data_IF_485235502742
#
_entry.id   IF_485235502742
#
_cell.length_a   1.000
_cell.length_b   1.000
_cell.length_c   1.000
_cell.angle_alpha   90.00
_cell.angle_beta   90.00
_cell.angle_gamma   90.00
#
_symmetry.space_group_name_H-M   'P 1'
#
loop_
_entity.id
_entity.type
_entity.pdbx_description
1 polymer ?
#
# COMPACT_ATOMS: atom_id res chain seq x y z
N UNK A 1 36.51 -14.81 8.64
CA UNK A 1 35.94 -16.16 7.98
C UNK A 1 35.55 -16.35 6.73
N UNK A 2 35.72 -16.39 5.86
CA UNK A 2 35.31 -16.97 4.61
C UNK A 2 34.28 -17.98 4.65
N UNK A 3 33.28 -17.44 3.98
CA UNK A 3 32.28 -18.72 3.96
C UNK A 3 32.19 -19.26 2.58
N UNK A 4 32.50 -21.12 2.75
CA UNK A 4 33.04 -21.79 1.71
C UNK A 4 31.99 -22.04 0.74
N UNK A 5 31.82 -21.10 -0.85
CA UNK A 5 30.35 -21.76 -1.69
C UNK A 5 30.97 -23.31 -2.52
N UNK A 6 29.84 -23.88 -1.74
CA UNK A 6 29.71 -25.59 -2.34
C UNK A 6 29.71 -25.50 -3.71
N UNK A 7 30.42 -26.45 -4.32
CA UNK A 7 30.52 -27.01 -5.81
C UNK A 7 29.48 -26.93 -6.66
N UNK A 8 28.89 -26.42 -8.01
CA UNK A 8 28.04 -26.68 -8.43
C UNK A 8 27.70 -28.15 -9.00
N UNK A 9 26.55 -28.81 -9.11
CA UNK A 9 26.07 -30.02 -9.69
C UNK A 9 26.74 -29.97 -10.66
N UNK A 10 27.47 -30.51 -11.35
CA UNK A 10 28.30 -31.24 -12.76
C UNK A 10 27.45 -31.66 -13.58
N UNK A 11 27.88 -30.93 -14.85
CA UNK A 11 26.92 -31.07 -16.05
C UNK A 11 26.44 -32.95 -16.59
N UNK A 12 27.00 -34.06 -16.22
CA UNK A 12 27.21 -35.01 -16.09
C UNK A 12 25.83 -36.10 -15.27
N UNK A 13 25.29 -35.34 -14.56
CA UNK A 13 24.11 -35.91 -13.75
C UNK A 13 22.67 -35.34 -14.44
N UNK A 14 22.72 -34.57 -16.11
CA UNK A 14 21.23 -34.33 -16.30
C UNK A 14 20.83 -35.60 -17.11
N UNK A 15 19.95 -35.85 -16.77
CA UNK A 15 19.29 -37.25 -17.94
C UNK A 15 18.97 -36.00 -18.94
N UNK A 16 19.48 -36.68 -20.35
CA UNK A 16 19.48 -36.38 -21.47
C UNK A 16 18.07 -37.21 -22.60
N UNK A 17 17.41 -36.60 -22.24
CA UNK A 17 16.01 -36.78 -22.92
C UNK A 17 15.19 -35.79 -23.79
N UNK A 18 14.29 -36.48 -25.06
CA UNK A 18 13.78 -35.81 -25.95
C UNK A 18 12.46 -34.49 -25.34
N UNK A 19 12.21 -33.42 -25.86
CA UNK A 19 10.80 -32.86 -25.57
C UNK A 19 9.87 -33.90 -25.50
N UNK A 20 9.67 -34.48 -26.92
CA UNK A 20 8.43 -35.62 -27.10
C UNK A 20 8.55 -36.62 -25.92
N UNK A 21 9.76 -37.81 -25.74
CA UNK A 21 9.78 -38.48 -24.97
C UNK A 21 9.51 -37.96 -23.69
N UNK A 22 9.81 -36.98 -23.09
CA UNK A 22 9.58 -35.89 -21.69
C UNK A 22 7.65 -35.97 -21.80
N UNK A 23 7.14 -35.88 -22.63
CA UNK A 23 5.55 -35.05 -22.48
C UNK A 23 5.06 -36.35 -22.19
N UNK A 24 5.61 -38.02 -22.90
CA UNK A 24 4.73 -39.33 -23.19
C UNK A 24 5.06 -39.80 -21.86
N UNK A 25 6.64 -39.51 -21.45
CA UNK A 25 7.07 -40.13 -19.70
C UNK A 25 5.83 -39.83 -19.46
N UNK A 26 5.99 -38.42 -18.82
CA UNK A 26 4.53 -37.76 -17.79
C UNK A 26 3.16 -38.17 -18.39
N UNK A 27 2.51 -38.32 -19.38
CA UNK A 27 1.41 -38.70 -19.65
C UNK A 27 0.96 -39.49 -19.49
N UNK A 28 2.00 -41.09 -19.45
CA UNK A 28 2.11 -42.06 -18.77
C UNK A 28 2.43 -42.94 -17.11
N UNK A 29 2.94 -41.73 -16.60
CA UNK A 29 3.52 -41.58 -15.35
C UNK A 29 4.64 -42.40 -15.77
N UNK A 30 5.74 -42.61 -16.13
CA UNK A 30 6.45 -43.55 -16.58
C UNK A 30 7.92 -42.56 -15.77
N UNK A 31 8.79 -43.60 -14.83
CA UNK A 31 10.00 -42.75 -14.45
C UNK A 31 10.81 -42.90 -14.76
N UNK A 32 11.50 -42.09 -15.61
CA UNK A 32 12.87 -42.08 -16.75
C UNK A 32 14.31 -42.42 -16.22
N UNK A 33 14.07 -42.34 -14.45
CA UNK A 33 15.82 -42.60 -13.72
C UNK A 33 16.44 -43.93 -14.56
N UNK A 34 15.71 -44.86 -14.69
CA UNK A 34 15.84 -46.31 -15.11
C UNK A 34 16.66 -46.67 -16.16
N UNK A 35 15.58 -45.40 -17.43
CA UNK A 35 15.55 -45.69 -18.59
C UNK A 35 16.60 -45.67 -19.67
N UNK A 36 17.82 -46.35 -19.65
CA UNK A 36 18.39 -46.19 -20.91
C UNK A 36 18.57 -45.30 -22.36
N UNK A 37 18.65 -44.49 -22.56
CA UNK A 37 18.55 -43.69 -23.86
C UNK A 37 18.97 -44.05 -24.97
N UNK A 38 18.27 -44.72 -26.35
CA UNK A 38 18.55 -45.04 -27.56
C UNK A 38 19.16 -44.23 -28.31
N UNK A 39 19.58 -43.17 -28.40
CA UNK A 39 19.32 -41.73 -28.85
C UNK A 39 20.92 -41.50 -28.67
N UNK A 40 21.03 -40.27 -29.83
CA UNK A 40 22.27 -39.48 -29.82
C UNK A 40 22.87 -39.62 -28.41
N UNK A 41 24.28 -39.65 -28.46
CA UNK A 41 24.47 -39.50 -26.86
C UNK A 41 24.16 -39.98 -25.53
N UNK A 42 23.54 -41.02 -25.89
CA UNK A 42 22.63 -41.42 -24.75
C UNK A 42 20.98 -40.44 -24.52
N UNK A 43 20.52 -39.85 -25.44
CA UNK A 43 19.53 -39.57 -25.31
C UNK A 43 18.01 -40.74 -25.34
N UNK A 44 17.31 -40.39 -24.24
CA UNK A 44 16.42 -40.86 -24.07
C UNK A 44 15.26 -40.36 -24.94
N UNK A 45 14.65 -41.11 -26.54
CA UNK A 45 13.85 -41.27 -27.04
C UNK A 45 12.59 -41.61 -26.93
N UNK A 46 11.53 -40.90 -27.74
CA UNK A 46 10.07 -41.74 -27.72
C UNK A 46 9.71 -43.58 -27.39
N UNK A 47 10.72 -44.08 -28.26
CA UNK A 47 10.93 -45.99 -28.50
C UNK A 47 10.76 -46.08 -27.77
N UNK A 48 12.00 -45.60 -26.37
CA UNK A 48 12.73 -46.13 -25.44
C UNK A 48 11.59 -46.12 -24.07
N UNK A 49 10.87 -45.20 -23.92
CA UNK A 49 9.30 -44.74 -23.22
C UNK A 49 8.65 -46.08 -24.01
N UNK A 50 8.30 -46.00 -24.75
CA UNK A 50 7.39 -47.44 -24.98
C UNK A 50 8.27 -48.63 -24.73
N UNK A 51 9.05 -48.88 -25.02
CA UNK A 51 9.67 -50.10 -24.98
C UNK A 51 9.41 -50.42 -23.46
N UNK A 52 9.97 -49.48 -22.80
CA UNK A 52 9.59 -49.55 -21.28
C UNK A 52 8.20 -49.97 -20.58
N UNK A 53 7.39 -49.25 -21.26
CA UNK A 53 5.97 -49.61 -20.86
C UNK A 53 6.11 -50.95 -21.15
N UNK A 54 5.92 -51.34 -22.00
CA UNK A 54 5.78 -52.51 -22.84
C UNK A 54 6.25 -53.41 -22.57
N UNK A 55 7.36 -53.46 -21.43
CA UNK A 55 8.67 -54.52 -21.24
C UNK A 55 7.74 -54.84 -19.18
N UNK A 56 6.88 -53.81 -18.89
CA UNK A 56 6.66 -53.90 -17.75
C UNK A 56 7.33 -53.69 -16.56
N UNK A 57 7.85 -52.74 -16.79
CA UNK A 57 8.68 -52.31 -15.46
C UNK A 57 7.34 -51.48 -14.70
N UNK A 58 7.57 -51.82 -13.12
CA UNK A 58 6.46 -51.75 -12.34
C UNK A 58 6.60 -50.34 -12.03
N UNK A 59 5.65 -49.55 -12.07
CA UNK A 59 4.95 -48.24 -11.53
C UNK A 59 5.76 -48.52 -10.38
N UNK A 60 6.52 -47.45 -9.90
CA UNK A 60 6.96 -47.49 -8.27
C UNK A 60 5.71 -47.52 -7.46
N UNK A 61 5.81 -48.42 -6.68
CA UNK A 61 5.05 -48.63 -5.28
C UNK A 61 4.59 -47.21 -4.96
N UNK A 62 3.94 -46.48 -4.98
CA UNK A 62 3.23 -45.36 -4.28
C UNK A 62 3.52 -45.92 -2.90
N UNK A 63 4.47 -45.45 -2.85
CA UNK A 63 5.52 -45.23 -0.92
C UNK A 63 4.65 -44.12 -0.58
N UNK A 64 2.99 -44.27 -0.12
CA UNK A 64 2.23 -43.03 0.45
C UNK A 64 3.58 -42.89 1.33
N UNK A 65 4.09 -41.80 0.97
CA UNK A 65 4.91 -40.73 1.75
C UNK A 65 3.81 -39.80 2.11
N UNK A 66 3.86 -40.86 3.85
CA UNK A 66 3.08 -39.98 4.90
C UNK A 66 3.38 -38.56 4.57
N UNK A 67 1.92 -37.63 4.32
CA UNK A 67 2.12 -35.95 4.07
C UNK A 67 2.51 -35.89 5.20
N UNK A 68 3.82 -35.43 5.77
CA UNK A 68 4.19 -34.60 7.14
C UNK A 68 3.60 -33.41 6.49
N UNK A 69 2.61 -32.93 6.85
CA UNK A 69 1.94 -31.91 6.63
C UNK A 69 3.03 -30.46 7.20
N UNK A 70 3.58 -29.98 6.61
CA UNK A 70 4.60 -29.17 6.81
C UNK A 70 3.76 -27.85 7.43
N UNK A 71 4.57 -27.70 8.50
CA UNK A 71 3.87 -26.88 9.90
C UNK A 71 3.64 -25.12 9.38
N UNK A 72 4.59 -25.38 8.14
CA UNK A 72 4.85 -23.71 8.00
C UNK A 72 5.09 -23.72 6.26
N UNK A 73 4.58 -22.99 5.09
CA UNK A 73 4.81 -22.64 4.06
C UNK A 73 6.14 -21.44 3.67
N UNK A 74 6.86 -21.66 3.58
CA UNK A 74 7.91 -20.25 2.91
C UNK A 74 7.36 -19.96 1.29
N UNK A 75 7.54 -18.60 1.18
CA UNK A 75 6.82 -17.88 0.27
C UNK A 75 8.21 -16.59 0.05
N UNK A 76 8.64 -16.78 -1.21
CA UNK A 76 9.72 -15.82 -1.67
C UNK A 76 8.86 -14.18 -1.52
N UNK A 77 9.76 -13.42 -1.08
CA UNK A 77 9.40 -12.31 -1.11
C UNK A 77 9.36 -11.55 -2.70
N UNK A 78 8.50 -10.86 -2.84
CA UNK A 78 8.06 -10.30 -4.47
C UNK A 78 9.44 -8.69 -4.32
N UNK A 79 9.52 -8.20 -5.19
CA UNK A 79 10.25 -7.09 -5.87
C UNK A 79 9.80 -5.71 -4.85
N UNK A 80 8.63 -5.80 -4.83
CA UNK A 80 8.07 -4.72 -4.87
C UNK A 80 7.61 -5.06 -3.32
N UNK A 81 7.69 -5.80 -2.84
CA UNK A 81 7.61 -5.94 -0.98
C UNK A 81 8.90 -5.32 -0.14
N UNK A 82 9.78 -6.12 -1.06
CA UNK A 82 11.37 -5.82 -1.16
C UNK A 82 11.62 -4.06 -1.00
N UNK A 83 11.03 -3.83 -1.74
CA UNK A 83 10.83 -2.31 -2.11
C UNK A 83 10.22 -1.37 -1.28
N UNK A 84 9.13 -1.68 -1.19
CA UNK A 84 8.81 -1.35 0.18
C UNK A 84 9.44 -1.47 2.15
N UNK A 85 9.93 -2.80 1.77
CA UNK A 85 10.32 -3.02 3.61
C UNK A 85 11.56 -2.43 3.15
N UNK A 86 12.56 -1.80 2.57
CA UNK A 86 13.56 -1.39 2.45
C UNK A 86 13.38 0.31 3.02
N UNK A 87 11.73 0.77 2.25
CA UNK A 87 11.55 2.17 2.57
C UNK A 87 10.81 2.16 3.78
N UNK A 88 10.00 1.30 4.32
CA UNK A 88 9.72 1.57 5.56
C UNK A 88 10.77 1.32 6.84
N UNK A 89 11.33 0.79 6.93
CA UNK A 89 12.65 0.61 7.47
C UNK A 89 13.52 1.61 7.83
N UNK A 90 13.87 1.86 6.03
CA UNK A 90 15.21 3.10 6.27
C UNK A 90 14.13 4.30 7.05
N UNK A 91 12.82 4.83 6.70
CA UNK A 91 11.55 5.98 6.90
C UNK A 91 12.03 5.88 8.74
N UNK A 92 12.38 4.61 9.79
CA UNK A 92 11.83 4.58 10.95
C UNK A 92 13.55 4.83 12.06
N UNK A 93 14.70 3.96 10.92
CA UNK A 93 15.91 4.15 11.38
C UNK A 93 16.46 5.74 10.93
N UNK A 94 16.08 6.53 9.98
CA UNK A 94 16.50 7.88 9.56
C UNK A 94 15.22 9.12 9.87
N UNK A 95 14.54 9.13 10.91
CA UNK A 95 13.73 10.24 11.69
C UNK A 95 13.42 9.85 12.77
N UNK A 96 13.19 11.12 13.38
CA UNK A 96 12.43 11.16 14.86
C UNK A 96 11.23 11.11 15.25
N UNK A 97 10.35 9.83 14.50
CA UNK A 97 8.92 9.96 14.42
C UNK A 97 8.25 10.28 15.76
N UNK A 98 7.16 11.17 15.91
CA UNK A 98 6.22 10.56 17.13
C UNK A 98 4.88 10.80 16.11
N UNK A 99 3.71 10.85 17.40
CA UNK A 99 2.65 10.65 16.22
C UNK A 99 1.90 11.07 17.64
N UNK A 100 0.59 12.04 17.21
CA UNK A 100 -0.20 13.23 18.59
C UNK A 100 -1.56 12.71 17.36
N UNK A 101 -2.17 12.30 18.55
CA UNK A 101 -3.62 11.71 18.40
C UNK A 101 -4.56 13.33 18.70
N UNK A 102 -5.89 13.25 17.76
CA UNK A 102 -6.72 14.00 17.82
C UNK A 102 -8.18 13.53 17.12
N UNK A 103 -9.55 13.82 18.31
CA UNK A 103 -10.70 13.66 17.43
C UNK A 103 -11.32 14.67 16.85
N UNK A 104 -11.82 14.76 15.77
CA UNK A 104 -12.22 15.94 15.16
C UNK A 104 -14.30 15.02 15.04
N UNK A 105 -14.94 16.38 15.56
CA UNK A 105 -16.58 16.31 15.49
C UNK A 105 -16.88 16.65 13.50
N UNK A 106 -17.61 15.36 12.93
CA UNK A 106 -17.36 15.29 11.89
C UNK A 106 -19.42 15.35 11.52
N UNK A 107 -19.97 15.85 11.64
CA UNK A 107 -21.77 16.26 11.59
C UNK A 107 -21.74 17.02 10.41
N UNK A 108 -20.68 18.51 10.65
CA UNK A 108 -20.39 19.44 9.39
C UNK A 108 -20.10 18.21 7.64
N UNK A 109 -19.35 17.37 8.08
CA UNK A 109 -19.04 16.96 6.68
C UNK A 109 -19.93 15.54 6.86
N UNK A 110 -20.70 15.26 7.50
CA UNK A 110 -21.69 14.60 6.87
C UNK A 110 -22.40 14.78 6.25
N UNK A 111 -23.34 15.82 7.12
CA UNK A 111 -24.55 16.78 6.56
C UNK A 111 -23.98 16.76 4.92
N UNK A 112 -22.84 17.39 4.70
CA UNK A 112 -22.56 18.26 3.36
C UNK A 112 -22.27 16.97 2.86
N UNK A 113 -21.84 15.84 2.73
CA UNK A 113 -22.46 14.77 2.40
C UNK A 113 -23.68 13.82 1.88
N UNK A 114 -24.30 14.19 3.07
CA UNK A 114 -26.06 13.76 2.61
C UNK A 114 -26.75 14.62 1.83
N UNK A 115 -26.57 15.92 1.47
CA UNK A 115 -26.97 17.09 0.93
C UNK A 115 -26.06 16.97 -0.76
N UNK A 116 -24.41 16.86 -0.54
CA UNK A 116 -24.09 15.89 -2.17
C UNK A 116 -24.60 15.10 -2.27
N UNK A 117 -25.31 13.48 -1.78
CA UNK A 117 -25.84 12.53 -2.20
C UNK A 117 -27.42 12.74 -2.95
N UNK A 118 -27.75 13.65 -1.91
CA UNK A 118 -29.21 14.16 -2.42
C UNK A 118 -29.42 14.89 -3.70
N UNK A 119 -27.61 15.62 -3.87
CA UNK A 119 -28.36 16.24 -5.24
C UNK A 119 -27.62 15.43 -6.38
N UNK A 120 -27.19 14.51 -6.18
CA UNK A 120 -26.58 13.47 -7.42
C UNK A 120 -27.83 13.04 -7.58
N UNK A 121 -28.75 12.49 -6.75
CA UNK A 121 -29.84 11.09 -7.29
C UNK A 121 -31.17 12.29 -7.54
N UNK A 122 -31.12 13.55 -6.93
CA UNK A 122 -31.76 14.74 -8.24
C UNK A 122 -31.30 15.31 -9.29
N UNK A 123 -30.31 14.78 -9.72
CA UNK A 123 -29.75 15.72 -10.84
C UNK A 123 -28.55 17.02 -10.71
N UNK A 124 -29.20 17.74 -9.52
CA UNK A 124 -28.71 18.87 -9.25
C UNK A 124 -26.90 19.17 -9.01
N UNK A 125 -26.47 17.80 -8.39
CA UNK A 125 -24.72 18.04 -8.46
C UNK A 125 -25.05 16.98 -9.34
N UNK A 126 -23.13 16.96 -9.93
CA UNK A 126 -22.50 16.18 -10.73
C UNK A 126 -21.55 15.04 -10.77
N UNK A 127 -21.10 15.81 -9.39
CA UNK A 127 -19.46 15.54 -8.74
C UNK A 127 -19.77 14.66 -7.64
N UNK A 128 -19.62 13.75 -7.08
CA UNK A 128 -19.72 12.44 -6.60
C UNK A 128 -18.75 13.16 -5.06
N UNK A 129 -18.17 14.18 -4.41
CA UNK A 129 -17.41 14.27 -3.30
C UNK A 129 -17.69 13.25 -2.40
N UNK A 130 -16.52 12.80 -1.68
CA UNK A 130 -16.36 11.78 -0.59
C UNK A 130 -16.21 12.61 0.45
N UNK A 131 -16.10 11.89 1.46
CA UNK A 131 -15.95 12.47 2.96
C UNK A 131 -14.38 12.36 2.91
N UNK A 132 -13.63 11.20 2.29
CA UNK A 132 -11.52 11.31 2.58
C UNK A 132 -11.77 13.05 0.96
N UNK A 133 -12.24 13.43 0.23
CA UNK A 133 -11.99 14.25 -0.68
C UNK A 133 -12.14 15.62 0.05
N UNK A 134 -13.33 15.67 1.43
CA UNK A 134 -13.31 16.53 2.09
C UNK A 134 -12.25 16.71 3.15
N UNK A 135 -11.69 15.68 3.78
CA UNK A 135 -11.00 16.23 4.63
C UNK A 135 -9.63 15.97 4.34
N UNK A 136 -9.08 15.48 2.78
CA UNK A 136 -8.26 16.09 1.85
C UNK A 136 -8.16 17.93 1.93
N UNK A 137 -9.38 17.89 1.60
CA UNK A 137 -9.49 19.73 1.27
C UNK A 137 -9.22 20.30 2.43
N UNK A 138 -9.66 19.81 3.87
CA UNK A 138 -9.47 20.51 5.11
C UNK A 138 -7.81 20.30 5.52
N UNK A 139 -7.28 19.27 4.89
CA UNK A 139 -6.08 19.31 4.74
C UNK A 139 -5.10 20.33 4.39
N UNK A 140 -5.75 20.36 2.55
CA UNK A 140 -4.68 21.67 2.73
C UNK A 140 -4.89 22.85 2.93
N UNK A 141 -6.06 22.95 3.35
CA UNK A 141 -6.15 24.36 4.02
C UNK A 141 -5.26 24.92 5.35
N UNK A 142 -5.37 23.85 6.29
CA UNK A 142 -4.18 23.69 7.15
C UNK A 142 -2.99 24.01 6.65
N UNK A 143 -2.23 23.10 5.66
CA UNK A 143 -1.41 23.29 5.18
C UNK A 143 -0.67 24.27 4.84
N UNK A 144 -1.50 25.62 4.38
CA UNK A 144 -1.43 26.74 4.12
C UNK A 144 -0.97 27.86 5.19
N UNK A 145 -1.27 27.24 5.96
CA UNK A 145 -1.27 28.21 7.67
C UNK A 145 0.09 27.87 8.55
N UNK A 146 0.59 26.33 8.22
CA UNK A 146 1.54 25.53 8.27
C UNK A 146 2.84 25.10 7.67
N UNK A 147 3.22 25.88 7.14
CA UNK A 147 4.07 25.54 5.49
C UNK A 147 5.33 24.72 5.93
N UNK A 148 5.56 24.59 7.94
CA UNK A 148 6.64 23.88 7.93
C UNK A 148 6.46 22.45 7.94
N UNK A 149 5.09 21.95 8.15
CA UNK A 149 4.24 20.69 7.92
C UNK A 149 4.31 19.84 6.30
N UNK A 150 4.40 21.15 5.58
CA UNK A 150 4.52 21.08 4.01
C UNK A 150 6.06 20.79 3.65
N UNK A 151 6.66 19.93 3.86
CA UNK A 151 8.15 20.16 3.95
C UNK A 151 9.14 19.21 3.48
N UNK A 152 10.06 18.94 2.98
CA UNK A 152 11.08 17.78 3.22
C UNK A 152 12.25 18.01 3.96
N UNK A 153 12.30 17.29 5.12
CA UNK A 153 13.99 16.96 5.86
C UNK A 153 14.74 16.39 5.02
N UNK A 154 15.99 17.16 4.64
CA UNK A 154 17.33 16.72 3.73
C UNK A 154 18.41 16.81 4.44
N UNK A 155 18.26 16.47 6.10
CA UNK A 155 19.30 16.32 7.11
C UNK A 155 20.17 18.06 7.09
N UNK A 156 20.85 18.54 6.69
CA UNK A 156 21.33 19.54 6.55
C UNK A 156 20.82 21.12 6.21
N UNK A 157 19.37 20.77 5.41
CA UNK A 157 18.31 21.82 5.06
C UNK A 157 16.82 21.44 5.10
N UNK A 158 15.95 22.33 5.42
CA UNK A 158 14.23 21.52 5.13
C UNK A 158 13.79 22.75 3.88
N UNK A 159 13.22 22.00 3.15
CA UNK A 159 12.84 21.83 1.90
C UNK A 159 11.42 22.53 2.31
N UNK A 160 10.98 23.74 2.62
CA UNK A 160 9.46 24.13 2.69
C UNK A 160 9.21 24.00 1.06
N UNK A 161 7.50 23.58 0.85
CA UNK A 161 6.66 24.00 -0.43
C UNK A 161 6.16 25.41 -0.27
N UNK A 162 5.90 25.94 -1.08
CA UNK A 162 4.99 27.25 -1.49
C UNK A 162 3.75 26.73 -2.31
N UNK A 163 3.73 25.33 -2.31
CA UNK A 163 2.67 25.17 -3.05
C UNK A 163 2.04 23.66 -2.62
N UNK A 164 0.88 22.88 -2.39
CA UNK A 164 0.30 21.58 -1.67
C UNK A 164 0.71 20.39 -2.88
N UNK A 165 1.55 19.63 -2.82
CA UNK A 165 1.16 18.13 -3.55
C UNK A 165 1.02 17.45 -2.41
N UNK A 166 -0.16 17.06 -3.03
CA UNK A 166 -0.61 16.04 -1.45
C UNK A 166 -0.60 14.53 -2.23
N UNK A 167 0.23 13.52 -1.46
CA UNK A 167 0.11 12.32 -1.47
C UNK A 167 -1.23 11.56 -0.73
N UNK A 168 -1.49 10.50 -1.15
CA UNK A 168 -2.87 9.46 -1.26
C UNK A 168 -2.09 8.26 -1.09
N UNK A 169 -2.49 7.60 0.69
CA UNK A 169 -2.05 6.13 0.14
C UNK A 169 -3.20 5.37 -0.62
N UNK A 170 -2.72 4.50 -1.56
CA UNK A 170 -3.87 3.62 -1.92
C UNK A 170 -3.55 2.21 -2.46
N UNK A 171 -4.28 1.51 -1.67
CA UNK A 171 -4.34 -0.01 -1.68
C UNK A 171 -4.39 -0.68 -3.42
N UNK A 172 -3.35 -1.85 -3.42
CA UNK A 172 -3.58 -1.87 -4.76
C UNK A 172 -3.20 -3.59 -5.03
N UNK A 173 -3.19 -4.23 -6.07
CA UNK A 173 -3.06 -5.78 -5.72
C UNK A 173 -1.67 -5.99 -5.77
N UNK A 174 -0.93 -4.82 -6.05
CA UNK A 174 0.30 -4.45 -5.87
C UNK A 174 1.40 -4.46 -4.69
N UNK A 175 0.11 -4.26 -4.13
CA UNK A 175 0.45 -3.45 -2.22
C UNK A 175 0.06 -1.93 -2.46
N UNK A 176 0.86 -1.34 -1.19
CA UNK A 176 0.52 0.37 -0.98
C UNK A 176 1.19 1.20 -1.84
N UNK A 177 0.86 2.08 -2.32
CA UNK A 177 0.69 2.75 -3.49
C UNK A 177 0.60 4.50 -3.24
N UNK A 178 1.68 5.27 -3.22
CA UNK A 178 1.15 7.22 -2.47
C UNK A 178 1.25 8.01 -3.94
N UNK A 179 0.72 7.87 -4.93
CA UNK A 179 0.40 8.89 -6.30
C UNK A 179 0.32 10.13 -5.16
N UNK A 180 0.78 11.21 -6.10
CA UNK A 180 1.07 12.62 -5.69
C UNK A 180 0.12 13.42 -6.59
N UNK A 181 -1.07 14.33 -6.30
CA UNK A 181 -2.27 15.01 -6.85
C UNK A 181 -0.62 16.18 -6.79
N UNK A 182 -0.83 16.68 -7.90
CA UNK A 182 0.30 17.71 -8.01
C UNK A 182 -0.76 19.33 -7.76
N UNK A 183 -0.39 20.54 -7.10
CA UNK A 183 -0.90 21.97 -7.47
C UNK A 183 -2.13 21.78 -6.38
N UNK A 184 -2.28 20.92 -5.62
CA UNK A 184 -3.63 20.59 -5.00
C UNK A 184 -4.24 22.22 -4.53
N UNK A 185 -3.77 22.38 -3.76
CA UNK A 185 -4.07 23.98 -3.58
C UNK A 185 -4.13 25.06 -4.21
N UNK A 186 -4.45 24.92 -5.68
CA UNK A 186 -4.82 25.56 -6.32
C UNK A 186 -6.15 25.52 -7.36
N UNK A 187 -6.53 24.02 -6.39
CA UNK A 187 -7.45 22.91 -7.15
C UNK A 187 -8.99 23.34 -6.47
N UNK A 188 -10.26 23.42 -7.10
CA UNK A 188 -11.21 23.22 -6.41
C UNK A 188 -11.49 22.16 -5.81
N UNK A 189 -12.91 21.65 -4.64
CA UNK A 189 -12.99 20.81 -4.02
C UNK A 189 -13.12 19.84 -5.03
N UNK A 190 -14.18 20.02 -6.52
CA UNK A 190 -14.41 19.14 -7.32
C UNK A 190 -13.31 18.40 -7.95
N UNK A 191 -12.64 19.57 -8.17
CA UNK A 191 -11.18 19.22 -9.17
C UNK A 191 -10.20 18.37 -8.28
N UNK A 192 -10.28 19.01 -7.47
CA UNK A 192 -9.50 17.93 -6.06
C UNK A 192 -10.05 16.58 -6.10
N UNK A 193 -11.11 16.70 -5.91
CA UNK A 193 -11.90 15.02 -6.08
C UNK A 193 -11.83 14.29 -7.46
N UNK A 194 -11.84 14.82 -8.44
CA UNK A 194 -11.43 14.15 -9.57
C UNK A 194 -10.03 13.68 -9.96
N UNK A 195 -9.10 14.53 -9.32
CA UNK A 195 -7.11 14.41 -9.68
C UNK A 195 -7.10 13.13 -8.41
N UNK A 196 -7.60 13.56 -7.87
CA UNK A 196 -7.49 11.93 -6.01
C UNK A 196 -7.91 10.55 -6.86
N UNK A 197 -9.23 10.99 -7.46
CA UNK A 197 -10.13 9.81 -7.88
C UNK A 197 -8.99 9.22 -9.01
N UNK A 198 -8.75 9.90 -10.14
CA UNK A 198 -8.17 9.20 -11.43
C UNK A 198 -6.59 9.01 -10.82
N UNK A 199 -5.66 9.69 -9.57
CA UNK A 199 -4.42 9.12 -9.31
C UNK A 199 -4.49 7.58 -8.80
N UNK A 200 -5.41 7.38 -8.06
CA UNK A 200 -5.91 5.95 -7.34
C UNK A 200 -6.59 5.07 -8.55
N UNK A 201 -7.08 5.81 -9.42
CA UNK A 201 -7.42 4.38 -10.65
C UNK A 201 -6.41 3.99 -11.51
N UNK A 202 -5.68 5.23 -11.33
CA UNK A 202 -4.64 4.67 -12.51
C UNK A 202 -3.86 3.79 -11.69
N UNK A 203 -3.41 4.47 -10.16
CA UNK A 203 -2.43 3.34 -9.26
C UNK A 203 -2.99 1.66 -9.47
N UNK A 204 -4.37 1.70 -9.31
CA UNK A 204 -5.05 0.13 -9.21
C UNK A 204 -4.90 -0.32 -10.63
N UNK A 205 -5.30 0.58 -11.87
CA UNK A 205 -4.77 -0.52 -13.02
C UNK A 205 -3.31 -0.10 -13.60
N UNK A 206 -2.83 0.23 -13.01
CA UNK A 206 -1.09 -0.04 -13.15
C UNK A 206 -0.48 0.73 -14.31
N UNK A 207 -1.12 1.98 -14.82
CA UNK A 207 -0.65 2.89 -15.45
C UNK A 207 -0.56 4.28 -15.12
N UNK A 208 -0.23 4.47 -13.61
CA UNK A 208 0.53 5.53 -13.21
C UNK A 208 1.54 6.36 -13.57
N UNK A 209 1.92 7.10 -13.79
CA UNK A 209 2.72 7.77 -14.03
C UNK A 209 3.97 7.59 -12.79
N UNK A 210 5.06 6.90 -13.35
CA UNK A 210 6.08 6.82 -12.18
C UNK A 210 6.48 8.09 -10.96
N UNK A 211 6.64 8.76 -12.37
CA UNK A 211 7.35 10.29 -11.52
C UNK A 211 6.11 10.38 -10.19
N UNK A 212 4.89 10.46 -10.30
CA UNK A 212 4.12 11.02 -9.23
C UNK A 212 3.85 9.79 -8.18
N UNK A 213 4.38 8.54 -8.28
CA UNK A 213 4.52 7.53 -6.92
C UNK A 213 6.02 7.62 -6.38
N UNK A 214 7.02 8.57 -7.11
CA UNK A 214 8.25 9.06 -6.28
C UNK A 214 7.94 9.62 -4.51
N UNK A 215 8.60 9.26 -3.51
CA UNK A 215 8.21 9.66 -2.25
C UNK A 215 8.68 11.53 -2.38
N UNK A 216 9.11 11.47 -2.96
CA UNK A 216 9.79 13.49 -3.37
C UNK A 216 8.44 13.78 -3.98
N UNK A 217 7.81 13.36 -4.70
CA UNK A 217 6.56 13.72 -5.33
C UNK A 217 5.90 14.24 -4.79
N UNK A 218 5.46 13.93 -3.80
CA UNK A 218 4.41 14.93 -2.50
C UNK A 218 5.05 15.33 -1.85
N UNK A 219 4.49 16.62 -1.13
CA UNK A 219 5.27 17.16 0.12
C UNK A 219 4.49 17.44 1.39
N UNK A 220 3.24 16.00 1.18
CA UNK A 220 2.42 15.82 2.55
C UNK A 220 1.69 14.60 1.79
N UNK A 221 1.49 13.56 3.19
CA UNK A 221 0.35 12.38 2.62
C UNK A 221 -0.43 12.01 3.42
N UNK A 222 -1.76 11.45 3.24
CA UNK A 222 -2.62 11.14 3.52
C UNK A 222 -2.83 10.05 3.39
N UNK A 223 -3.05 9.11 4.79
CA UNK A 223 -3.64 7.88 4.39
C UNK A 223 -4.58 7.79 5.65
N UNK A 224 -6.21 6.84 4.52
CA UNK A 224 -6.96 6.68 5.29
C UNK A 224 -7.69 4.97 5.78
N UNK A 225 -7.67 4.75 7.31
CA UNK A 225 -7.92 3.07 7.36
C UNK A 225 -9.22 3.39 7.88
N UNK A 226 -10.42 4.53 8.03
CA UNK A 226 -11.54 4.57 8.51
C UNK A 226 -12.35 3.96 7.74
N UNK A 227 -12.09 3.11 6.70
CA UNK A 227 -13.03 1.77 6.12
C UNK A 227 -12.91 0.50 6.78
N UNK A 228 -11.40 0.53 7.32
CA UNK A 228 -11.15 -0.48 8.28
C UNK A 228 -11.75 -1.20 10.09
N UNK A 229 -11.84 0.52 10.19
CA UNK A 229 -12.42 0.21 11.60
C UNK A 229 -11.01 0.48 12.63
N UNK A 230 -10.17 1.18 12.59
CA UNK A 230 -9.34 1.49 13.15
C UNK A 230 -9.82 2.87 13.43
N UNK A 231 -9.49 2.99 14.81
CA UNK A 231 -9.64 4.07 15.40
C UNK A 231 -8.51 4.78 15.79
N UNK A 232 -7.14 4.19 15.95
CA UNK A 232 -5.75 5.06 15.98
C UNK A 232 -4.96 4.09 14.80
N UNK A 233 -4.03 4.86 14.60
CA UNK A 233 -2.65 4.13 14.22
C UNK A 233 -1.64 5.17 14.20
N UNK A 234 0.01 4.30 13.84
CA UNK A 234 1.01 5.16 13.89
C UNK A 234 1.48 5.16 12.25
N UNK A 235 0.81 6.45 11.61
CA UNK A 235 1.25 6.04 10.26
C UNK A 235 3.11 6.02 9.89
N UNK A 236 4.03 5.53 8.95
CA UNK A 236 4.64 5.71 9.20
C UNK A 236 5.36 6.71 7.80
N UNK A 237 6.75 7.83 7.90
CA UNK A 237 6.45 8.78 7.47
C UNK A 237 7.05 8.33 5.74
N UNK A 238 6.73 8.77 4.64
CA UNK A 238 7.34 8.67 3.37
C UNK A 238 8.21 9.36 3.34
N UNK A 239 9.74 9.02 3.57
CA UNK A 239 10.87 9.98 3.48
C UNK A 239 11.09 10.76 2.07
N UNK A 240 11.39 11.80 1.71
CA UNK A 240 12.12 12.88 2.65
C UNK A 240 10.74 13.54 3.37
N UNK A 241 9.53 13.44 3.41
CA UNK A 241 8.20 14.34 3.78
C UNK A 241 8.65 14.48 5.19
N UNK A 242 8.11 15.82 5.70
CA UNK A 242 8.51 15.65 7.24
C UNK A 242 6.89 15.53 8.21
N UNK A 243 5.88 14.99 7.47
CA UNK A 243 4.18 14.48 8.03
C UNK A 243 3.88 13.68 7.36
N UNK A 244 3.25 13.15 8.00
CA UNK A 244 1.76 12.07 7.60
C UNK A 244 0.79 12.19 8.42
N UNK A 245 -0.08 12.18 7.84
CA UNK A 245 -1.93 12.51 8.47
C UNK A 245 -2.50 11.09 7.97
N UNK A 246 -2.74 10.15 9.23
CA UNK A 246 -3.90 8.91 9.28
C UNK A 246 -5.06 9.25 9.88
N UNK A 247 -6.01 9.25 8.80
CA UNK A 247 -7.30 9.06 8.85
C UNK A 247 -8.27 7.92 9.91
N UNK A 248 -9.21 7.63 10.74
CA UNK A 248 -9.40 6.81 11.38
C UNK A 248 -10.75 6.62 11.08
N UNK A 249 -11.16 5.62 11.75
CA UNK A 249 -12.85 5.35 11.43
C UNK A 249 -13.21 6.47 12.15
N UNK A 250 -14.74 6.98 11.63
CA UNK A 250 -15.81 7.11 12.69
C UNK A 250 -16.64 6.41 14.05
N UNK A 251 -16.47 7.10 15.40
CA UNK A 251 -16.95 6.69 16.33
C UNK A 251 -17.88 7.72 17.19
N UNK A 252 -18.99 6.91 17.41
CA UNK A 252 -20.13 7.95 18.26
C UNK A 252 -19.35 8.24 19.71
N UNK A 253 -19.37 9.15 20.01
CA UNK A 253 -18.97 9.33 21.73
C UNK A 253 -19.81 9.66 22.31
N UNK A 254 -20.27 9.92 23.92
CA UNK A 254 -21.07 11.02 24.33
C UNK A 254 -19.91 12.40 24.56
N UNK A 255 -20.92 13.58 23.93
CA UNK A 255 -20.56 14.68 24.15
C UNK A 255 -21.59 15.56 24.82
N UNK A 256 -21.10 17.16 25.48
CA UNK A 256 -22.40 17.81 25.78
C UNK A 256 -22.46 18.34 24.60
N UNK A 257 -23.75 18.55 24.33
CA UNK A 257 -24.54 18.90 23.27
C UNK A 257 -25.12 20.43 23.22
N UNK A 258 -24.78 20.62 24.41
CA UNK A 258 -25.41 22.47 24.75
C UNK A 258 -26.51 22.05 25.86
N UNK A 259 -26.67 23.45 26.78
CA UNK A 259 -27.94 23.60 27.63
C UNK A 259 -28.27 21.97 28.43
N UNK A 260 -26.92 21.70 29.14
CA UNK A 260 -26.55 20.01 30.16
C UNK A 260 -27.11 19.08 29.45
N UNK A 261 -27.03 18.81 27.87
CA UNK A 261 -27.50 18.19 27.29
C UNK A 261 -26.50 17.33 26.83
N UNK A 262 -26.20 15.72 27.35
CA UNK A 262 -25.42 15.12 26.43
C UNK A 262 -26.25 14.06 25.53
N UNK A 263 -25.23 14.38 24.58
CA UNK A 263 -25.77 12.99 23.06
C UNK A 263 -24.36 12.26 22.07
N UNK A 264 -24.70 11.80 21.35
CA UNK A 264 -23.61 10.89 20.88
C UNK A 264 -23.36 11.52 19.67
N UNK A 265 -22.27 12.10 19.73
CA UNK A 265 -21.45 12.84 18.37
C UNK A 265 -20.71 12.23 17.87
N UNK A 266 -20.73 11.72 16.49
CA UNK A 266 -19.66 11.34 15.51
C UNK A 266 -18.29 12.10 15.33
N UNK A 267 -17.20 11.31 16.04
CA UNK A 267 -15.78 11.87 16.07
C UNK A 267 -14.90 10.68 15.18
N UNK A 268 -14.40 11.35 14.30
CA UNK A 268 -13.05 11.11 13.48
C UNK A 268 -11.61 11.21 13.85
N UNK A 269 -11.50 9.90 14.39
CA UNK A 269 -9.82 9.62 14.93
C UNK A 269 -8.20 10.41 13.64
N UNK A 270 -7.62 10.92 14.36
CA UNK A 270 -6.87 11.94 13.59
C UNK A 270 -5.78 11.08 13.75
N UNK A 271 -4.54 11.03 13.36
CA UNK A 271 -3.13 10.63 13.95
C UNK A 271 -2.48 10.98 12.85
N UNK A 272 -1.56 12.30 13.34
CA UNK A 272 -0.40 12.68 12.54
C UNK A 272 1.05 12.32 13.66
N UNK A 273 1.51 11.75 12.59
CA UNK A 273 3.07 11.43 12.27
C UNK A 273 4.15 12.22 12.19
N UNK A 274 5.10 13.01 12.47
CA UNK A 274 5.57 14.12 12.56
C UNK A 274 7.18 13.74 12.78
N UNK A 275 8.56 14.03 11.78
CA UNK A 275 9.65 13.86 12.43
C UNK A 275 10.07 15.06 13.22
N UNK A 276 10.51 14.75 14.36
CA UNK A 276 10.74 15.78 15.31
C UNK A 276 12.34 16.42 15.19
N UNK A 277 12.89 15.89 14.27
CA UNK A 277 13.84 16.61 13.68
C UNK A 277 13.83 17.87 12.49
N UNK A 278 12.43 17.94 11.80
CA UNK A 278 12.22 19.09 11.49
C UNK A 278 11.20 19.84 12.21
N UNK A 279 10.28 19.63 12.72
CA UNK A 279 9.36 20.06 13.26
C UNK A 279 9.02 19.59 14.69
N UNK A 280 8.81 20.80 15.59
CA UNK A 280 8.37 20.66 17.57
C UNK A 280 7.14 19.88 17.55
N UNK A 281 7.13 19.86 18.77
CA UNK A 281 5.54 19.19 19.16
C UNK A 281 4.58 20.01 19.04
N UNK A 282 4.80 21.55 19.47
CA UNK A 282 4.18 22.47 19.65
C UNK A 282 3.56 22.66 18.57
N UNK A 283 4.11 23.73 17.16
CA UNK A 283 3.61 23.60 16.12
C UNK A 283 2.96 22.25 15.77
N UNK A 284 3.54 20.93 15.21
CA UNK A 284 2.70 19.98 14.97
C UNK A 284 1.33 19.62 15.51
N UNK A 285 1.10 20.07 17.01
CA UNK A 285 -0.03 19.79 17.65
C UNK A 285 -0.78 21.16 17.26
N UNK A 286 -0.19 21.95 17.03
CA UNK A 286 -0.98 23.43 16.51
C UNK A 286 -1.74 23.16 15.09
N UNK A 287 -0.84 22.26 14.11
CA UNK A 287 -1.16 21.88 12.63
C UNK A 287 -2.44 21.15 12.99
N UNK A 288 -2.21 19.78 13.66
CA UNK A 288 -3.16 18.60 13.91
C UNK A 288 -4.56 20.03 14.09
N UNK A 289 -4.38 20.42 14.94
CA UNK A 289 -5.70 21.13 15.67
C UNK A 289 -6.19 22.31 14.68
N UNK A 290 -5.38 22.71 13.63
CA UNK A 290 -5.95 23.15 12.51
C UNK A 290 -7.02 22.42 11.81
N UNK A 291 -6.37 21.04 11.31
CA UNK A 291 -6.93 20.03 10.31
C UNK A 291 -8.49 19.63 11.20
N UNK A 292 -8.33 19.60 12.92
CA UNK A 292 -9.51 19.65 13.75
C UNK A 292 -10.66 20.97 12.86
N UNK A 293 -9.69 21.74 13.06
CA UNK A 293 -10.86 23.22 13.00
C UNK A 293 -11.60 23.01 11.77
N UNK A 294 -10.91 22.68 10.87
CA UNK A 294 -11.42 22.91 9.22
C UNK A 294 -12.04 21.55 8.92
N UNK A 295 -12.15 20.65 10.00
CA UNK A 295 -12.90 19.49 9.81
C UNK A 295 -14.31 19.96 10.28
N UNK A 296 -14.26 20.39 11.83
CA UNK A 296 -15.23 20.64 13.06
C UNK A 296 -16.10 22.06 11.89
N UNK A 297 -15.16 22.93 11.12
CA UNK A 297 -16.16 24.06 10.38
C UNK A 297 -16.43 24.26 8.77
N UNK A 298 -15.95 22.74 8.40
CA UNK A 298 -16.75 22.68 7.09
C UNK A 298 -17.96 22.96 6.37
N UNK A 299 -17.97 23.97 5.52
CA UNK A 299 -19.00 24.36 4.63
C UNK A 299 -18.32 24.16 3.25
N UNK A 300 -19.64 23.69 2.34
CA UNK A 300 -19.89 22.49 0.90
C UNK A 300 -20.56 24.09 0.49
#
# INVERSE_FOLDING_TARGET
TEVEISPGISDDERIRISPRARKFAFDKGVDIINITGSGPNGRIVFADIENAISKGIPAPAMTVSSATTEEFTEQPVSNIRKIIAKAMHSSLQNSAQLTHHMSADVRRLLDARTKIKEGLASGKEKHDITLNDMICWCVIRALKKFPEANAHFLGDKIKIFNTVHLGIAVDTPRGLMVPAVKHADRMDIRQLSAGLRSAADACRKGNIDPELIQSTSASFTVSNLGNYGVEMFTPVINLPQVCILGVCTIINRPADIGNNTFGFVPYMGLSLTYDHRAIDGGPATSFLREIKNQIENFEY
#
